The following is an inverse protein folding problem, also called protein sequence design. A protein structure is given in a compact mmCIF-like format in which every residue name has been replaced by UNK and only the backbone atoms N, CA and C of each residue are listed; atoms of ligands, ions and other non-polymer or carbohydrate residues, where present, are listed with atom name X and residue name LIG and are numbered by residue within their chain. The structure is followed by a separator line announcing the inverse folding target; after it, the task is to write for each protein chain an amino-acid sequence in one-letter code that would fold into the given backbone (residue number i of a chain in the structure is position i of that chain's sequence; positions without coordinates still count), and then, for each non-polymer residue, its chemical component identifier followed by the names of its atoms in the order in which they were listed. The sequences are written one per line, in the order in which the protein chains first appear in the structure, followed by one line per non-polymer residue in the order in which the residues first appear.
data_IF_884116974962
#
_entry.id   IF_884116974962
#
_cell.length_a   1.000
_cell.length_b   1.000
_cell.length_c   1.000
_cell.angle_alpha   90.00
_cell.angle_beta   90.00
_cell.angle_gamma   90.00
#
_symmetry.space_group_name_H-M   'P 1'
#
loop_
_entity.id
_entity.type
_entity.pdbx_description
1 polymer ?
#
# COMPACT_ATOMS: atom_id res chain seq x y z
N UNK A 1 -11.25 -0.30 -0.79
CA UNK A 1 -10.30 0.73 -0.34
C UNK A 1 -10.44 0.99 0.82
N UNK A 2 -9.94 1.26 1.70
CA UNK A 2 -9.50 1.50 2.75
C UNK A 2 -9.60 3.17 2.31
N UNK A 3 -10.67 3.94 3.36
CA UNK A 3 -10.13 5.59 3.70
C UNK A 3 -9.87 5.90 4.79
N UNK A 4 -8.87 6.69 4.92
CA UNK A 4 -8.33 7.23 6.25
C UNK A 4 -8.45 8.91 5.51
N UNK A 5 -8.53 9.59 7.12
CA UNK A 5 -8.46 11.14 6.98
C UNK A 5 -7.14 11.26 7.67
N UNK A 6 -5.95 12.50 7.07
CA UNK A 6 -5.39 13.16 8.09
C UNK A 6 -5.50 14.86 8.13
N UNK A 7 -5.77 15.54 9.39
CA UNK A 7 -6.41 16.69 9.55
C UNK A 7 -5.06 17.52 10.37
N UNK A 8 -5.30 18.72 10.43
CA UNK A 8 -4.97 19.67 11.38
C UNK A 8 -6.66 19.88 12.25
N UNK A 9 -5.73 19.46 13.60
CA UNK A 9 -6.66 20.36 15.04
C UNK A 9 -6.27 21.47 15.19
N UNK A 10 -7.10 22.68 15.39
CA UNK A 10 -6.60 23.38 15.48
C UNK A 10 -6.48 24.31 17.16
N UNK A 11 -7.80 23.63 17.22
CA UNK A 11 -7.84 23.62 18.59
C UNK A 11 -7.19 22.93 19.90
N UNK A 12 -6.65 21.46 19.09
CA UNK A 12 -5.44 20.43 20.03
C UNK A 12 -3.67 21.01 19.55
N UNK A 13 -4.03 21.78 18.56
CA UNK A 13 -2.62 22.19 18.43
C UNK A 13 -1.64 20.80 17.67
N UNK A 14 -2.68 19.34 17.12
CA UNK A 14 -2.23 18.77 16.44
C UNK A 14 -2.40 17.81 15.70
N UNK A 15 -1.65 17.24 14.68
CA UNK A 15 -1.70 16.86 13.39
C UNK A 15 -2.80 15.15 13.84
N UNK A 16 -3.83 14.92 13.74
CA UNK A 16 -4.65 13.82 13.50
C UNK A 16 -4.74 12.66 12.45
N UNK A 17 -4.69 11.43 12.75
CA UNK A 17 -5.51 10.18 11.79
C UNK A 17 -5.90 9.45 12.06
N UNK A 18 -7.16 9.71 11.14
CA UNK A 18 -8.42 8.23 11.47
C UNK A 18 -8.50 7.55 10.29
N UNK A 19 -9.08 6.29 10.91
CA UNK A 19 -9.59 5.76 9.95
C UNK A 19 -11.14 5.88 9.24
N UNK A 20 -11.57 6.25 7.92
CA UNK A 20 -13.09 6.26 8.67
C UNK A 20 -13.81 5.33 7.90
N UNK A 21 -13.68 4.74 7.12
CA UNK A 21 -14.24 3.44 6.23
C UNK A 21 -13.44 2.34 5.50
N UNK A 22 -14.31 1.36 4.88
CA UNK A 22 -13.78 1.05 4.02
C UNK A 22 -15.05 0.98 2.94
N UNK A 23 -14.36 1.28 1.63
CA UNK A 23 -15.52 1.63 0.47
C UNK A 23 -15.57 0.23 -0.37
N UNK A 24 -16.40 -0.36 -1.14
CA UNK A 24 -16.63 -1.02 -1.50
C UNK A 24 -16.10 -0.96 -3.05
N UNK A 25 -15.09 -1.43 -4.02
CA UNK A 25 -15.30 -0.70 -5.18
C UNK A 25 -15.67 -2.31 -6.05
N UNK A 26 -16.46 -1.60 -7.48
CA UNK A 26 -16.74 -1.91 -8.35
C UNK A 26 -15.42 -2.44 -9.49
N UNK A 27 -15.10 -1.74 -9.35
CA UNK A 27 -13.32 -1.38 -10.17
C UNK A 27 -12.68 -0.80 -9.98
N UNK A 28 -11.44 -1.37 -10.24
CA UNK A 28 -9.99 -0.65 -10.11
C UNK A 28 -9.70 0.46 -10.73
N UNK A 29 -10.31 0.57 -11.96
CA UNK A 29 -10.39 2.19 -12.90
C UNK A 29 -10.17 3.37 -12.22
N UNK A 30 -9.08 4.28 -12.92
CA UNK A 30 -9.30 5.17 -12.10
C UNK A 30 -10.07 6.10 -11.88
N UNK A 31 -10.75 6.01 -12.71
CA UNK A 31 -12.52 6.39 -13.30
C UNK A 31 -13.02 6.45 -11.58
N UNK A 32 -13.23 5.01 -11.72
CA UNK A 32 -14.37 4.05 -10.76
C UNK A 32 -13.37 4.68 -9.24
N UNK A 33 -12.70 4.58 -9.36
CA UNK A 33 -11.83 4.58 -8.04
C UNK A 33 -12.27 6.48 -7.17
N UNK A 34 -11.58 7.10 -8.28
CA UNK A 34 -11.95 8.84 -8.16
C UNK A 34 -13.24 9.13 -7.72
N UNK A 35 -14.52 8.76 -8.50
CA UNK A 35 -15.69 8.93 -8.23
C UNK A 35 -16.32 8.00 -6.50
N UNK A 36 -15.86 6.82 -6.45
CA UNK A 36 -16.25 6.36 -5.27
C UNK A 36 -15.11 7.69 -4.53
N UNK A 37 -13.70 8.16 -3.86
CA UNK A 37 -13.76 8.72 -2.98
C UNK A 37 -14.36 10.36 -3.20
N UNK A 38 -14.52 10.34 -4.38
CA UNK A 38 -15.44 12.41 -4.09
C UNK A 38 -17.02 11.75 -3.48
N UNK A 39 -17.60 10.75 -3.67
CA UNK A 39 -19.01 10.19 -3.38
C UNK A 39 -18.60 10.22 -1.96
N UNK A 40 -17.81 9.11 -1.26
CA UNK A 40 -17.55 9.28 0.24
C UNK A 40 -17.34 10.34 0.96
N UNK A 41 -16.27 10.89 0.42
CA UNK A 41 -16.15 12.78 1.13
C UNK A 41 -17.04 13.20 1.07
N UNK A 42 -18.56 13.17 0.08
CA UNK A 42 -19.73 13.73 0.15
C UNK A 42 -20.36 13.30 1.12
N UNK A 43 -20.51 11.93 1.25
CA UNK A 43 -21.51 11.58 2.53
C UNK A 43 -21.07 11.07 3.91
N UNK A 44 -19.73 11.55 3.91
CA UNK A 44 -19.29 11.88 4.99
C UNK A 44 -19.41 13.20 5.73
N UNK A 45 -19.90 14.53 4.57
CA UNK A 45 -19.66 15.78 5.23
C UNK A 45 -18.84 15.85 5.09
N UNK A 46 -17.48 15.78 4.61
CA UNK A 46 -16.49 15.97 4.47
C UNK A 46 -16.06 17.10 2.98
N UNK A 47 -15.81 17.98 3.02
CA UNK A 47 -16.00 19.24 1.97
C UNK A 47 -14.62 19.05 1.41
N UNK A 48 -14.41 19.18 -0.18
CA UNK A 48 -13.41 18.57 -0.75
C UNK A 48 -12.71 20.22 -1.32
N UNK A 49 -12.92 21.40 -1.07
CA UNK A 49 -12.53 22.64 -0.89
C UNK A 49 -11.49 22.89 -0.17
N UNK A 50 -11.69 21.56 1.21
CA UNK A 50 -10.71 21.43 2.29
C UNK A 50 -9.64 20.32 1.84
N UNK A 51 -9.80 19.42 0.66
CA UNK A 51 -9.03 18.84 0.66
C UNK A 51 -7.30 19.16 0.01
N UNK A 52 -6.10 18.74 0.67
CA UNK A 52 -4.52 19.41 0.56
C UNK A 52 -3.70 18.38 0.54
N UNK A 53 -4.17 17.34 0.43
CA UNK A 53 -3.32 15.77 -0.26
C UNK A 53 -4.16 14.36 -0.30
N UNK A 54 -3.60 13.73 -1.35
CA UNK A 54 -4.02 12.44 -1.90
C UNK A 54 -2.85 11.81 -1.48
N UNK A 55 -3.30 10.60 -0.58
CA UNK A 55 -1.94 9.78 -0.63
C UNK A 55 -2.51 8.47 -0.92
N UNK A 56 -1.90 7.75 -2.36
CA UNK A 56 -2.20 6.39 -2.92
C UNK A 56 -0.76 5.42 -3.61
N UNK A 57 -0.66 4.81 -3.64
CA UNK A 57 0.52 3.85 -4.61
C UNK A 57 0.19 4.00 -5.56
N UNK A 58 1.41 3.27 -6.04
CA UNK A 58 2.49 3.92 -7.55
C UNK A 58 1.77 3.01 -8.60
N UNK A 59 0.24 2.31 -8.49
CA UNK A 59 -0.29 1.61 -9.70
C UNK A 59 -0.47 2.33 -10.52
N UNK A 60 -0.13 2.40 -12.08
CA UNK A 60 -1.01 3.41 -12.65
C UNK A 60 -2.64 3.85 -13.02
N UNK A 61 -3.28 3.36 -12.37
CA UNK A 61 -4.98 3.96 -11.79
C UNK A 61 -5.07 4.52 -11.29
N UNK A 62 -3.92 4.77 -10.35
CA UNK A 62 -3.84 5.66 -8.96
C UNK A 62 -2.77 6.45 -9.64
N UNK A 63 -1.42 6.26 -9.85
CA UNK A 63 -0.49 7.72 -9.93
C UNK A 63 -0.17 8.30 -10.92
N UNK A 64 -1.23 8.08 -12.08
CA UNK A 64 -0.99 8.39 -13.76
C UNK A 64 -1.47 9.70 -13.87
N UNK A 65 -0.56 10.18 -14.71
CA UNK A 65 0.00 12.03 -14.71
C UNK A 65 -1.47 12.57 -15.13
N UNK A 66 -2.10 11.92 -16.15
CA UNK A 66 -3.32 12.35 -17.06
C UNK A 66 -4.21 11.66 -16.81
N UNK A 67 -4.40 10.25 -16.57
CA UNK A 67 -5.75 9.73 -16.79
C UNK A 67 -6.18 8.71 -15.14
N UNK A 68 -4.70 9.17 -14.05
CA UNK A 68 -4.77 8.36 -13.40
C UNK A 68 -5.82 9.12 -11.94
N UNK A 69 -5.79 8.24 -11.06
CA UNK A 69 -6.82 8.82 -9.56
C UNK A 69 -6.55 10.11 -8.80
N UNK A 70 -5.00 10.14 -8.85
CA UNK A 70 -4.37 11.63 -8.66
C UNK A 70 -4.83 12.92 -9.41
N UNK A 71 -4.79 12.63 -10.82
CA UNK A 71 -5.20 13.40 -11.58
C UNK A 71 -6.47 14.00 -12.02
N UNK A 72 -7.51 13.10 -11.64
CA UNK A 72 -8.92 13.22 -11.51
C UNK A 72 -9.39 14.40 -10.56
N UNK A 73 -8.56 13.70 -9.12
CA UNK A 73 -8.58 14.59 -8.03
C UNK A 73 -8.24 16.04 -8.04
N UNK A 74 -7.34 16.34 -9.18
CA UNK A 74 -6.42 17.37 -9.05
C UNK A 74 -7.62 18.27 -9.79
N UNK A 75 -8.40 17.91 -11.12
CA UNK A 75 -9.28 18.53 -11.67
C UNK A 75 -10.61 19.08 -10.93
N UNK A 76 -11.08 18.45 -9.27
CA UNK A 76 -11.67 19.10 -8.53
C UNK A 76 -11.19 19.80 -7.70
N UNK A 77 -9.93 19.99 -7.54
CA UNK A 77 -9.58 20.87 -6.57
C UNK A 77 -7.86 21.43 -6.88
N UNK A 78 -7.85 21.49 -7.56
CA UNK A 78 -6.56 22.04 -8.10
C UNK A 78 -5.31 22.30 -7.28
N UNK A 79 -5.49 22.36 -5.62
CA UNK A 79 -4.45 22.56 -4.75
C UNK A 79 -4.20 21.46 -3.91
N UNK A 80 -4.66 20.37 -4.36
CA UNK A 80 -4.13 19.22 -3.81
C UNK A 80 -2.68 18.46 -4.51
N UNK A 81 -1.89 17.92 -3.52
CA UNK A 81 -1.21 17.63 -3.91
C UNK A 81 -0.93 16.15 -3.75
N UNK A 82 -0.77 15.16 -4.84
CA UNK A 82 -0.31 14.01 -4.65
C UNK A 82 1.02 13.33 -3.60
N UNK A 83 0.86 12.34 -2.93
CA UNK A 83 1.71 11.53 -1.97
C UNK A 83 1.93 9.96 -2.75
N UNK A 84 2.55 9.83 -3.10
CA UNK A 84 3.49 8.55 -3.76
C UNK A 84 3.43 7.63 -2.41
N UNK A 85 2.98 6.33 -1.46
CA UNK A 85 3.00 6.16 -0.84
C UNK A 85 4.38 5.36 -0.46
N UNK A 86 5.05 5.88 0.68
CA UNK A 86 6.56 5.65 1.02
C UNK A 86 6.77 4.38 0.95
N UNK A 87 5.61 3.37 1.48
CA UNK A 87 5.97 1.87 1.83
C UNK A 87 5.99 1.14 0.30
N UNK A 88 5.69 1.83 -0.85
CA UNK A 88 5.62 1.54 -1.57
C UNK A 88 6.72 1.68 -2.47
N UNK A 89 7.21 2.62 -2.74
CA UNK A 89 8.53 3.23 -2.78
C UNK A 89 9.80 2.62 -2.13
N UNK A 90 9.41 2.15 -1.10
CA UNK A 90 10.11 1.23 0.13
C UNK A 90 10.83 0.17 -0.68
N UNK A 91 9.41 -0.62 -0.82
CA UNK A 91 9.19 -1.97 -1.56
C UNK A 91 9.61 -2.35 -2.88
N UNK A 92 9.64 -1.03 -3.82
CA UNK A 92 10.38 -0.70 -5.15
C UNK A 92 11.62 -0.85 -5.14
N UNK A 93 11.86 -0.32 -3.84
CA UNK A 93 13.42 -0.03 -4.15
C UNK A 93 14.37 -0.94 -3.35
N UNK A 94 13.76 -2.20 -2.49
CA UNK A 94 14.23 -3.03 -1.88
C UNK A 94 14.09 -4.34 -2.86
N UNK A 95 12.90 -4.13 -3.68
CA UNK A 95 12.93 -5.33 -5.02
C UNK A 95 14.23 -5.40 -5.80
N UNK A 96 14.18 -3.67 -6.41
CA UNK A 96 15.06 -3.37 -6.79
C UNK A 96 16.86 -3.95 -7.14
N UNK A 97 17.11 -3.50 -5.53
CA UNK A 97 18.16 -4.30 -4.71
C UNK A 97 18.57 -5.30 -4.41
N UNK A 98 17.77 -6.32 -4.77
CA UNK A 98 17.18 -7.56 -4.97
C UNK A 98 17.70 -8.49 -6.56
N UNK A 99 17.67 -6.99 -7.17
CA UNK A 99 18.29 -7.81 -9.00
C UNK A 99 19.97 -7.60 -8.35
N UNK A 100 20.73 -7.64 -7.36
CA UNK A 100 21.71 -7.75 -7.57
C UNK A 100 22.41 -9.32 -7.53
N UNK A 101 22.91 -9.81 -8.30
CA UNK A 101 23.20 -11.14 -8.53
C UNK A 101 23.59 -11.96 -7.25
N UNK A 102 24.21 -11.28 -6.12
CA UNK A 102 24.61 -11.81 -5.14
C UNK A 102 23.38 -12.10 -4.08
N UNK A 103 22.59 -11.08 -4.13
CA UNK A 103 21.36 -11.21 -3.31
C UNK A 103 20.36 -12.30 -3.92
N UNK A 104 20.62 -12.06 -5.71
CA UNK A 104 19.47 -12.94 -6.16
C UNK A 104 19.76 -14.57 -5.87
N UNK A 105 21.21 -14.64 -6.08
CA UNK A 105 21.40 -15.75 -6.11
C UNK A 105 21.51 -16.48 -4.46
N UNK A 106 21.11 -15.50 -2.93
CA UNK A 106 21.27 -15.70 -1.89
C UNK A 106 19.60 -16.20 -1.53
N UNK A 107 18.67 -14.96 -2.58
CA UNK A 107 17.28 -15.47 -2.59
C UNK A 107 16.89 -17.07 -3.04
N UNK A 108 17.42 -17.08 -4.00
CA UNK A 108 17.03 -18.60 -4.61
C UNK A 108 18.06 -19.91 -3.98
N UNK A 109 18.47 -19.39 -3.02
CA UNK A 109 19.36 -20.73 -2.38
C UNK A 109 18.00 -20.93 -1.30
N UNK A 110 17.42 -19.61 -0.49
CA UNK A 110 16.65 -19.91 0.21
C UNK A 110 15.48 -20.27 -0.34
N UNK A 111 14.78 -20.21 -1.40
CA UNK A 111 13.08 -20.82 -1.89
C UNK A 111 13.52 -22.18 -2.28
N UNK A 112 15.11 -22.44 -2.61
CA UNK A 112 15.04 -23.96 -3.34
C UNK A 112 15.03 -24.51 -2.17
N UNK A 113 15.78 -24.11 -0.88
CA UNK A 113 16.16 -25.08 0.31
C UNK A 113 14.45 -24.97 0.77
N UNK A 114 13.37 -23.89 0.60
CA UNK A 114 12.33 -23.67 1.32
C UNK A 114 11.13 -24.81 0.96
N UNK A 115 11.62 -24.54 -0.94
CA UNK A 115 10.60 -25.41 -1.94
C UNK A 115 11.16 -27.32 -1.76
N UNK A 116 12.35 -27.48 -1.14
CA UNK A 116 12.85 -29.17 -0.96
C UNK A 116 12.23 -29.47 0.23
N UNK A 117 12.06 -28.52 1.45
CA UNK A 117 11.22 -28.91 2.98
C UNK A 117 9.48 -28.93 3.01
N UNK A 118 9.06 -28.06 1.90
CA UNK A 118 7.62 -28.05 1.60
C UNK A 118 7.07 -29.05 0.98
N UNK A 119 7.26 -30.16 1.97
CA UNK A 119 6.28 -31.34 1.68
C UNK A 119 6.20 -31.90 3.23
N UNK A 120 5.58 -32.55 3.94
CA UNK A 120 4.73 -32.88 5.50
C UNK A 120 5.71 -33.83 5.96
N UNK A 121 6.29 -35.00 5.01
CA UNK A 121 7.39 -36.15 5.52
C UNK A 121 8.50 -35.28 5.31
N UNK A 122 9.13 -34.42 4.75
CA UNK A 122 10.69 -33.35 4.73
C UNK A 122 10.30 -32.39 5.86
N UNK A 123 9.10 -31.61 6.19
CA UNK A 123 8.90 -30.41 7.05
C UNK A 123 9.00 -31.06 8.57
N UNK A 124 8.51 -32.66 8.81
CA UNK A 124 8.50 -33.47 10.26
C UNK A 124 9.71 -33.40 10.62
N UNK A 125 10.58 -34.24 9.57
CA UNK A 125 11.76 -34.19 9.63
C UNK A 125 12.90 -33.18 10.41
N UNK A 126 12.66 -31.94 9.33
CA UNK A 126 13.03 -30.55 9.57
C UNK A 126 12.78 -29.87 11.19
N UNK A 127 11.34 -29.43 11.80
CA UNK A 127 10.82 -29.56 12.36
C UNK A 127 11.55 -30.46 13.96
N UNK A 128 11.73 -31.83 13.52
CA UNK A 128 12.17 -32.49 14.91
C UNK A 128 13.99 -31.96 14.93
N UNK A 129 14.27 -31.88 13.86
CA UNK A 129 15.76 -31.52 13.42
C UNK A 129 15.89 -30.56 14.15
N UNK A 130 15.09 -28.93 14.24
CA UNK A 130 15.44 -27.82 14.92
C UNK A 130 15.05 -27.84 15.84
N UNK A 131 14.52 -28.32 16.90
CA UNK A 131 14.02 -29.06 18.34
C UNK A 131 14.88 -29.54 18.54
N UNK A 132 15.96 -30.59 18.24
CA UNK A 132 16.94 -31.68 18.52
C UNK A 132 18.18 -30.56 18.98
N UNK A 133 18.16 -29.52 18.12
CA UNK A 133 19.73 -28.14 18.02
C UNK A 133 19.10 -27.14 18.66
N UNK A 134 18.26 -26.61 18.59
CA UNK A 134 17.20 -25.57 19.02
C UNK A 134 16.15 -25.71 19.93
N UNK A 135 16.63 -26.87 21.36
CA UNK A 135 15.46 -26.67 22.67
C UNK A 135 15.29 -25.44 22.93
N UNK A 136 14.23 -24.83 22.82
CA UNK A 136 13.28 -23.89 23.21
C UNK A 136 13.89 -23.64 24.84
#
# INVERSE_FOLDING_TARGET
MSFGLRYFDQEQMKICEHFLCFVPLTSTTSQSISQAILKTLKVLGLDVKYLRGQGYDGARAMSGEFKGTQARIIEHQPKVIYLHCMSHCLNLAISDSCQVQGIRNCFGIIEKTFSFFHTAKRQEVLTKKIDEFCPE
#
